data_IF_999069499401
#
_entry.id   IF_999069499401
#
_cell.length_a   1.000
_cell.length_b   1.000
_cell.length_c   1.000
_cell.angle_alpha   90.00
_cell.angle_beta   90.00
_cell.angle_gamma   90.00
#
_symmetry.space_group_name_H-M   'P 1'
#
loop_
_entity.id
_entity.type
_entity.pdbx_description
1 polymer ?
#
# COMPACT_ATOMS: atom_id res chain seq x y z
N UNK A 1 -22.42 2.35 37.30
CA UNK A 1 -22.46 1.31 36.98
C UNK A 1 -22.10 1.04 35.06
N UNK A 2 -21.96 2.01 34.47
CA UNK A 2 -21.66 1.67 33.40
C UNK A 2 -20.50 2.32 32.85
N UNK A 3 -19.52 2.61 33.38
CA UNK A 3 -18.11 2.41 32.75
C UNK A 3 -17.50 1.21 32.02
N UNK A 4 -18.02 -0.28 32.93
CA UNK A 4 -16.52 -1.11 32.03
C UNK A 4 -17.35 -1.90 30.86
N UNK A 5 -18.63 -1.73 30.82
CA UNK A 5 -19.38 -1.77 29.69
C UNK A 5 -18.56 -1.64 28.29
N UNK A 6 -17.90 -0.24 28.24
CA UNK A 6 -17.66 0.29 26.95
C UNK A 6 -16.37 -0.08 26.78
N UNK A 7 -15.29 -0.61 27.86
CA UNK A 7 -13.91 -0.99 27.48
C UNK A 7 -13.88 -2.38 26.77
N UNK A 8 -14.67 -3.30 27.04
CA UNK A 8 -14.74 -4.64 26.56
C UNK A 8 -15.74 -4.71 25.52
N UNK A 9 -16.27 -3.35 24.89
CA UNK A 9 -16.72 -3.66 23.37
C UNK A 9 -15.65 -2.68 22.37
N UNK A 10 -14.92 -1.94 22.96
CA UNK A 10 -13.93 -1.80 22.34
C UNK A 10 -12.54 -2.29 21.77
N UNK A 11 -12.24 -3.61 22.91
CA UNK A 11 -11.38 -4.50 22.87
C UNK A 11 -11.38 -5.11 22.00
N UNK A 12 -13.18 -5.86 22.26
CA UNK A 12 -13.58 -6.98 20.76
C UNK A 12 -13.01 -6.57 19.50
N UNK A 13 -13.70 -4.85 19.36
CA UNK A 13 -13.59 -4.17 18.17
C UNK A 13 -11.97 -4.28 17.91
N UNK A 14 -11.29 -3.69 18.68
CA UNK A 14 -10.05 -4.15 18.45
C UNK A 14 -9.41 -5.50 17.90
N UNK A 15 -10.08 -6.27 18.33
CA UNK A 15 -9.49 -7.54 18.33
C UNK A 15 -9.78 -8.28 16.48
N UNK A 16 -11.00 -7.32 16.78
CA UNK A 16 -11.78 -8.31 15.11
C UNK A 16 -11.05 -7.09 13.75
N UNK A 17 -10.42 -6.20 14.45
CA UNK A 17 -10.09 -5.52 13.20
C UNK A 17 -8.29 -5.99 12.87
N UNK A 18 -7.67 -6.46 14.38
CA UNK A 18 -6.57 -7.32 13.88
C UNK A 18 -6.55 -8.64 13.71
N UNK A 19 -7.66 -8.95 13.42
CA UNK A 19 -7.92 -10.46 13.26
C UNK A 19 -8.73 -10.44 11.56
N UNK A 20 -9.00 -9.26 10.91
CA UNK A 20 -9.31 -8.87 9.62
C UNK A 20 -8.52 -8.14 8.80
N UNK A 21 -6.85 -8.08 9.29
CA UNK A 21 -6.18 -7.74 8.65
C UNK A 21 -5.20 -9.00 8.07
N UNK A 22 -6.08 -9.09 6.71
CA UNK A 22 -5.33 -10.05 5.69
C UNK A 22 -3.36 -9.51 5.65
N UNK A 23 -2.49 -10.72 6.25
CA UNK A 23 -1.08 -10.63 6.12
C UNK A 23 -0.79 -9.64 5.27
N UNK A 24 -0.28 -8.19 5.81
CA UNK A 24 0.07 -7.05 4.30
C UNK A 24 2.03 -7.96 3.84
N UNK A 25 2.03 -7.53 2.92
CA UNK A 25 3.07 -7.57 1.52
C UNK A 25 4.36 -7.54 2.93
N UNK A 26 4.34 -6.57 3.61
CA UNK A 26 5.31 -6.43 4.80
C UNK A 26 5.64 -7.57 5.68
N UNK A 27 4.40 -7.97 6.19
CA UNK A 27 4.08 -9.11 7.25
C UNK A 27 5.05 -10.26 6.52
N UNK A 28 4.31 -10.77 5.39
CA UNK A 28 4.97 -11.73 4.73
C UNK A 28 6.38 -11.79 4.14
N UNK A 29 7.02 -10.73 3.87
CA UNK A 29 8.60 -10.99 3.49
C UNK A 29 9.19 -10.44 4.45
N UNK A 30 8.42 -9.71 5.95
CA UNK A 30 9.57 -9.76 7.68
C UNK A 30 9.37 -11.21 7.78
N UNK A 31 8.20 -12.18 8.08
CA UNK A 31 8.20 -13.71 8.01
C UNK A 31 8.77 -14.88 7.03
N UNK A 32 9.26 -14.31 5.81
CA UNK A 32 10.14 -14.86 5.07
C UNK A 32 11.85 -14.96 5.28
N UNK A 33 12.21 -13.92 5.73
CA UNK A 33 13.02 -13.50 6.44
C UNK A 33 14.03 -13.76 7.21
N UNK A 34 12.99 -14.56 8.10
CA UNK A 34 13.89 -15.52 9.43
C UNK A 34 13.84 -17.19 8.70
N UNK A 35 13.49 -17.53 6.97
CA UNK A 35 13.88 -18.60 6.66
C UNK A 35 14.92 -19.01 5.77
N UNK A 36 15.39 -17.39 5.30
CA UNK A 36 16.30 -17.33 4.43
C UNK A 36 17.70 -17.56 4.72
N UNK A 37 17.89 -17.95 6.08
CA UNK A 37 19.04 -18.20 6.37
C UNK A 37 19.42 -19.93 6.50
N UNK A 38 18.51 -20.62 5.84
CA UNK A 38 19.11 -22.14 5.41
C UNK A 38 19.39 -22.41 4.16
N UNK A 39 19.52 -21.59 3.40
CA UNK A 39 20.11 -21.75 1.89
C UNK A 39 19.26 -22.54 1.28
N UNK A 40 18.63 -21.51 -0.13
CA UNK A 40 18.28 -22.14 -1.34
C UNK A 40 16.65 -22.02 -0.75
N UNK A 41 15.63 -20.66 -0.40
CA UNK A 41 14.28 -20.57 -0.57
C UNK A 41 14.11 -19.43 -1.32
N UNK A 42 13.31 -20.06 -2.95
CA UNK A 42 13.43 -19.56 -3.64
C UNK A 42 12.00 -18.07 -3.50
N UNK A 43 12.40 -17.36 -4.06
CA UNK A 43 11.52 -15.75 -3.45
C UNK A 43 10.12 -16.22 -4.08
N UNK A 44 9.05 -16.46 -3.24
CA UNK A 44 7.84 -16.33 -3.99
C UNK A 44 7.17 -15.88 -5.44
N UNK A 45 6.34 -16.67 -6.08
CA UNK A 45 6.25 -15.95 -7.15
C UNK A 45 5.36 -15.15 -7.45
N UNK A 46 5.08 -14.50 -6.49
CA UNK A 46 3.75 -13.66 -6.26
C UNK A 46 4.49 -12.29 -5.71
N UNK A 47 5.68 -12.55 -4.80
CA UNK A 47 6.55 -11.59 -4.43
C UNK A 47 6.93 -11.36 -5.62
N UNK A 48 7.92 -12.06 -6.12
CA UNK A 48 8.47 -11.83 -7.39
C UNK A 48 7.74 -10.99 -8.08
N UNK A 49 6.65 -11.16 -8.64
CA UNK A 49 5.59 -10.42 -9.76
C UNK A 49 5.24 -8.96 -8.92
N UNK A 50 5.08 -9.14 -7.95
CA UNK A 50 4.66 -7.77 -7.52
C UNK A 50 5.66 -6.75 -6.97
N UNK A 51 7.28 -7.23 -7.10
CA UNK A 51 8.40 -6.52 -7.05
C UNK A 51 8.63 -5.80 -8.29
N UNK A 52 8.43 -7.11 -9.77
CA UNK A 52 8.59 -6.76 -11.30
C UNK A 52 8.19 -5.36 -11.36
N UNK A 53 6.65 -5.39 -11.17
CA UNK A 53 5.58 -4.26 -11.22
C UNK A 53 6.05 -3.20 -10.59
N UNK A 54 6.46 -3.26 -9.23
CA UNK A 54 6.83 -1.98 -8.45
C UNK A 54 8.36 -1.62 -9.16
N UNK A 55 8.87 -1.90 -9.53
CA UNK A 55 10.59 -1.71 -9.86
C UNK A 55 10.16 -1.13 -11.13
N UNK A 56 8.74 -1.53 -12.21
CA UNK A 56 8.81 -1.12 -13.58
C UNK A 56 8.30 0.07 -13.57
N UNK A 57 7.16 0.71 -12.42
CA UNK A 57 6.42 1.80 -12.02
C UNK A 57 7.76 2.58 -11.47
N UNK A 58 8.45 2.59 -10.86
CA UNK A 58 9.39 3.09 -10.31
C UNK A 58 10.49 3.84 -11.38
N UNK A 59 10.68 3.05 -12.39
CA UNK A 59 11.62 3.58 -13.76
C UNK A 59 11.29 4.36 -14.79
N UNK A 60 9.63 4.33 -14.22
CA UNK A 60 9.28 4.07 -16.09
C UNK A 60 8.16 5.47 -15.83
N UNK A 61 7.60 5.55 -14.43
CA UNK A 61 6.99 6.62 -14.32
C UNK A 61 7.21 8.31 -14.01
N UNK A 62 7.13 9.17 -14.91
CA UNK A 62 7.89 10.70 -14.37
C UNK A 62 6.38 11.02 -13.06
N UNK A 63 7.04 11.10 -12.14
CA UNK A 63 6.09 11.33 -11.03
C UNK A 63 7.15 13.00 -10.00
N UNK A 64 7.44 13.89 -10.10
CA UNK A 64 8.31 14.45 -9.20
C UNK A 64 7.66 14.32 -8.11
N UNK A 65 6.85 14.30 -7.56
CA UNK A 65 6.18 14.08 -6.40
C UNK A 65 6.59 13.28 -5.46
N UNK A 66 6.33 11.50 -6.51
CA UNK A 66 6.11 10.53 -5.91
C UNK A 66 5.14 10.17 -5.75
N UNK A 67 4.16 11.20 -5.30
CA UNK A 67 2.46 10.58 -4.70
C UNK A 67 1.72 9.46 -6.07
N UNK A 68 1.79 9.86 -6.87
CA UNK A 68 1.00 8.88 -7.74
C UNK A 68 1.96 7.18 -8.07
N UNK A 69 2.99 7.54 -8.25
CA UNK A 69 3.99 6.04 -7.50
C UNK A 69 4.06 5.46 -7.17
N UNK A 70 3.65 5.94 -5.43
CA UNK A 70 3.13 5.60 -4.02
C UNK A 70 1.94 4.88 -4.06
N UNK A 71 0.81 5.49 -4.38
CA UNK A 71 -0.43 5.15 -4.79
C UNK A 71 -0.16 4.03 -5.56
N UNK A 72 -0.30 3.44 -6.70
CA UNK A 72 -0.21 2.63 -7.50
C UNK A 72 0.59 1.68 -6.89
N UNK A 73 2.01 1.95 -6.06
CA UNK A 73 2.05 0.49 -5.83
C UNK A 73 1.57 -0.60 -4.68
N UNK A 74 1.11 0.69 -3.77
CA UNK A 74 -0.12 0.62 -2.58
C UNK A 74 -0.72 -0.37 -3.23
N UNK A 75 -1.37 0.15 -4.34
CA UNK A 75 -3.01 -0.17 -4.84
C UNK A 75 -2.36 -2.00 -5.64
N UNK A 76 -1.22 -2.14 -6.28
CA UNK A 76 -1.28 -3.90 -6.87
C UNK A 76 -0.50 -4.53 -5.48
N UNK A 77 0.30 -3.52 -4.70
CA UNK A 77 0.64 -4.49 -3.45
C UNK A 77 -0.36 -5.56 -2.83
N UNK A 78 -1.81 -4.46 -2.33
CA UNK A 78 -3.05 -4.52 -1.49
C UNK A 78 -3.89 -5.89 -3.09
N UNK A 79 -4.06 -5.77 -4.21
CA UNK A 79 -4.42 -6.28 -5.13
C UNK A 79 -3.81 -7.97 -5.25
N UNK A 80 -3.39 -8.63 -4.31
CA UNK A 80 -3.00 -10.31 -4.88
C UNK A 80 -3.61 -10.77 -5.66
N UNK A 81 -5.19 -10.76 -5.65
CA UNK A 81 -5.92 -11.28 -6.65
C UNK A 81 -5.83 -11.27 -7.87
N UNK A 82 -5.68 -9.41 -8.42
CA UNK A 82 -4.87 -9.57 -9.68
C UNK A 82 -3.78 -9.58 -9.81
N UNK A 83 -3.12 -9.64 -9.28
CA UNK A 83 -1.45 -9.96 -9.53
C UNK A 83 -1.23 -11.31 -10.05
N UNK A 84 -2.02 -12.31 -8.67
CA UNK A 84 -1.97 -13.96 -8.84
C UNK A 84 -2.43 -14.64 -10.41
N UNK A 85 -3.10 -13.87 -10.86
CA UNK A 85 -3.73 -14.34 -12.28
C UNK A 85 -2.68 -14.06 -13.49
N UNK A 86 -2.04 -13.29 -13.41
CA UNK A 86 -0.90 -12.62 -14.27
C UNK A 86 0.67 -13.34 -13.54
N UNK A 87 1.05 -13.91 -12.78
CA UNK A 87 2.38 -14.33 -11.97
C UNK A 87 3.45 -14.27 -13.33
N UNK A 88 3.26 -14.80 -14.89
CA UNK A 88 4.17 -15.30 -15.54
C UNK A 88 4.38 -14.05 -16.51
N UNK A 89 3.15 -12.97 -16.24
CA UNK A 89 3.53 -11.49 -17.25
C UNK A 89 2.99 -10.23 -16.52
N UNK A 90 3.50 -10.21 -15.16
CA UNK A 90 3.23 -9.60 -14.08
C UNK A 90 2.60 -7.75 -14.90
N UNK A 91 3.35 -7.49 -16.14
CA UNK A 91 3.29 -6.28 -16.71
C UNK A 91 1.02 -6.27 -16.72
N UNK A 92 0.94 -7.56 -17.22
CA UNK A 92 -0.76 -7.53 -17.89
C UNK A 92 -1.40 -7.21 -16.57
N UNK A 93 -0.70 -7.62 -15.53
CA UNK A 93 -2.13 -7.01 -14.06
C UNK A 93 -1.92 -6.06 -13.92
N UNK A 94 -0.61 -5.26 -14.19
CA UNK A 94 -0.69 -3.83 -14.08
C UNK A 94 -1.32 -2.93 -14.83
N UNK A 95 -1.44 -3.28 -16.40
CA UNK A 95 -2.17 -2.57 -17.32
C UNK A 95 -3.63 -3.06 -17.23
N UNK A 96 -3.89 -4.27 -16.82
CA UNK A 96 -5.39 -4.48 -16.51
C UNK A 96 -5.94 -3.68 -15.16
N UNK A 97 -5.21 -3.30 -14.34
CA UNK A 97 -5.51 -2.46 -13.34
C UNK A 97 -5.82 -0.73 -13.82
N UNK A 98 -4.64 -0.37 -14.89
CA UNK A 98 -4.96 0.92 -15.38
C UNK A 98 -6.20 1.14 -15.69
N UNK A 99 -6.15 -0.10 -16.92
CA UNK A 99 -7.39 -0.13 -17.63
C UNK A 99 -8.63 0.15 -16.62
N UNK A 100 -8.71 -1.12 -16.03
CA UNK A 100 -9.95 -0.97 -15.41
C UNK A 100 -10.19 0.94 -14.13
N UNK A 101 -9.21 1.28 -14.04
CA UNK A 101 -9.44 2.51 -13.53
C UNK A 101 -9.84 3.58 -14.63
N UNK A 102 -9.39 3.75 -15.36
CA UNK A 102 -9.56 4.33 -16.82
C UNK A 102 -11.05 4.57 -17.19
N UNK A 103 -11.61 3.31 -17.03
CA UNK A 103 -12.87 3.09 -17.44
C UNK A 103 -13.56 3.01 -16.49
N UNK A 104 -13.10 3.26 -14.98
CA UNK A 104 -14.04 3.52 -14.00
C UNK A 104 -13.94 4.77 -13.35
N UNK A 105 -14.87 5.97 -13.38
CA UNK A 105 -14.92 6.97 -12.88
C UNK A 105 -14.70 7.01 -11.42
N UNK A 106 -15.27 5.86 -10.59
CA UNK A 106 -15.56 6.07 -9.34
C UNK A 106 -13.60 5.55 -8.97
N UNK A 107 -13.03 4.81 -9.72
CA UNK A 107 -12.03 4.46 -9.24
C UNK A 107 -11.07 5.29 -9.69
N UNK A 108 -11.12 6.07 -10.64
CA UNK A 108 -10.23 6.98 -11.32
C UNK A 108 -10.68 8.14 -10.48
N UNK A 109 -11.59 8.83 -9.61
CA UNK A 109 -11.84 9.74 -8.73
C UNK A 109 -11.33 9.01 -7.28
N UNK A 110 -11.33 8.20 -7.02
CA UNK A 110 -10.69 7.37 -5.75
C UNK A 110 -9.11 7.71 -5.90
N UNK A 111 -8.22 7.23 -6.97
CA UNK A 111 -6.82 7.28 -7.55
C UNK A 111 -6.48 9.13 -7.25
N UNK A 112 -7.14 10.02 -7.58
CA UNK A 112 -6.73 11.01 -7.86
C UNK A 112 -7.09 11.67 -6.29
N UNK A 113 -8.21 11.58 -5.62
CA UNK A 113 -7.93 11.66 -4.42
C UNK A 113 -6.84 11.58 -3.50
N UNK A 114 -6.37 9.93 -3.76
CA UNK A 114 -5.40 9.58 -2.75
C UNK A 114 -3.95 9.99 -3.25
N UNK A 115 -3.82 10.09 -4.08
CA UNK A 115 -2.67 11.39 -4.87
C UNK A 115 -2.67 12.44 -4.46
N UNK A 116 -3.94 13.07 -4.33
CA UNK A 116 -3.68 14.61 -3.96
C UNK A 116 -3.65 14.82 -2.39
N UNK A 117 -3.98 13.85 -1.15
CA UNK A 117 -3.82 13.51 -0.46
C UNK A 117 -2.24 13.22 0.37
N UNK A 118 -1.83 12.21 -0.60
CA UNK A 118 -0.26 11.65 -0.90
C UNK A 118 0.61 12.92 -0.97
N UNK A 119 0.40 13.89 -1.92
CA UNK A 119 1.45 15.19 -2.35
C UNK A 119 1.24 16.09 -1.34
N UNK A 120 0.09 16.33 -0.32
CA UNK A 120 0.18 17.28 0.70
C UNK A 120 1.02 16.79 1.71
N UNK A 121 0.93 15.31 2.02
CA UNK A 121 1.73 15.07 3.05
C UNK A 121 3.39 14.87 2.98
N UNK A 122 3.69 14.48 1.41
CA UNK A 122 5.30 14.75 1.33
C UNK A 122 6.10 15.71 2.23
N UNK A 123 7.17 14.61 2.36
CA UNK A 123 7.97 15.47 3.21
C UNK A 123 8.60 17.16 2.10
N UNK A 124 8.86 16.56 1.03
CA UNK A 124 9.36 18.07 0.06
C UNK A 124 8.11 19.46 0.50
N UNK A 125 6.73 19.06 0.80
CA UNK A 125 6.16 19.88 1.05
C UNK A 125 5.70 20.43 2.62
N UNK A 126 6.41 19.54 3.60
CA UNK A 126 6.56 19.72 5.19
C UNK A 126 7.15 20.99 5.72
N UNK A 127 7.45 22.51 5.50
CA UNK A 127 7.88 23.36 6.01
C UNK A 127 7.03 24.41 6.12
N UNK A 128 5.87 24.03 6.55
CA UNK A 128 5.03 25.01 6.76
C UNK A 128 4.30 24.52 7.85
N UNK A 129 4.21 23.58 8.55
CA UNK A 129 3.41 22.94 9.63
C UNK A 129 4.05 22.97 10.54
N UNK A 130 5.32 23.13 10.97
CA UNK A 130 6.64 23.19 11.56
C UNK A 130 6.95 24.50 12.63
N UNK A 131 6.61 26.02 11.39
CA UNK A 131 6.62 27.30 12.17
C UNK A 131 5.62 27.80 12.83
N UNK A 132 4.48 27.64 12.62
CA UNK A 132 3.64 27.82 13.50
C UNK A 132 3.22 27.21 14.84
N UNK A 133 3.86 25.66 15.36
CA UNK A 133 4.01 25.65 17.06
C UNK A 133 5.04 25.71 17.71
N UNK A 134 6.05 26.22 17.32
CA UNK A 134 7.17 26.95 18.08
C UNK A 134 7.37 28.22 17.71
N UNK A 135 6.02 29.44 18.06
CA UNK A 135 5.77 30.95 17.72
C UNK A 135 5.04 31.16 18.86
N UNK A 136 3.85 30.22 18.95
CA UNK A 136 3.15 30.74 20.26
C UNK A 136 3.71 29.82 21.83
N UNK A 137 4.66 30.28 22.38
CA UNK A 137 4.21 31.33 23.59
C UNK A 137 3.30 29.90 24.62
#
# INVERSE_FOLDING_TARGET
MEDKEKQGKNEAIQREILAGRKFSLAEAIGREGGDFLKGESPVPKLVQATTEINTFIAINLQDSSGALQAVLQTWISTDEAGVSKNLDSPLTALKQMLDNIIDNSELLYELVRQVGFAEKVSPKFMPLLTKNFLTNQ
#
